data_IF_175837451900
#
_entry.id   IF_175837451900
#
_cell.length_a   1.000
_cell.length_b   1.000
_cell.length_c   1.000
_cell.angle_alpha   90.00
_cell.angle_beta   90.00
_cell.angle_gamma   90.00
#
_symmetry.space_group_name_H-M   'P 1'
#
loop_
_entity.id
_entity.type
_entity.pdbx_description
1 polymer ?
#
# COMPACT_ATOMS: atom_id res chain seq x y z
N UNK A 1 0.47 18.40 -9.10
CA UNK A 1 0.62 17.30 -9.23
C UNK A 1 1.65 16.63 -9.55
N UNK A 2 2.19 15.47 -8.24
CA UNK A 2 3.39 15.09 -7.90
C UNK A 2 3.66 14.20 -9.11
N UNK A 3 4.78 14.54 -9.71
CA UNK A 3 5.41 13.46 -10.02
C UNK A 3 5.85 12.29 -9.84
N UNK A 4 4.69 11.16 -9.85
CA UNK A 4 5.75 10.00 -9.20
C UNK A 4 6.85 9.73 -10.40
N UNK A 5 7.90 9.16 -9.96
CA UNK A 5 8.92 8.44 -10.62
C UNK A 5 8.37 7.47 -11.89
N UNK A 6 9.02 7.02 -12.98
CA UNK A 6 8.47 5.96 -13.53
C UNK A 6 8.91 4.60 -12.88
N UNK A 7 9.90 4.16 -11.76
CA UNK A 7 9.93 3.74 -11.28
C UNK A 7 8.91 3.49 -9.63
N UNK A 8 8.72 4.56 -9.29
CA UNK A 8 7.83 4.03 -8.27
C UNK A 8 6.59 3.81 -8.82
N UNK A 9 6.33 4.23 -10.03
CA UNK A 9 4.80 4.12 -10.74
C UNK A 9 5.05 2.34 -10.83
N UNK A 10 5.73 1.67 -11.33
CA UNK A 10 6.47 0.33 -11.81
C UNK A 10 6.07 -0.46 -10.26
N UNK A 11 6.30 0.19 -9.07
CA UNK A 11 7.01 -0.82 -7.70
C UNK A 11 5.46 -0.62 -7.27
N UNK A 12 4.58 0.25 -7.50
CA UNK A 12 3.18 0.56 -7.12
C UNK A 12 2.26 -0.55 -7.64
N UNK A 13 2.46 -0.16 -8.85
CA UNK A 13 1.83 -1.72 -9.96
C UNK A 13 1.63 -2.99 -9.44
N UNK A 14 3.24 -3.41 -9.80
CA UNK A 14 3.52 -4.79 -8.93
C UNK A 14 3.19 -4.82 -7.77
N UNK A 15 3.29 -3.85 -6.86
CA UNK A 15 2.71 -4.37 -5.23
C UNK A 15 1.38 -4.79 -5.61
N UNK A 16 0.34 -3.60 -6.17
CA UNK A 16 -1.18 -3.90 -6.48
C UNK A 16 -1.37 -5.21 -6.79
N UNK A 17 -0.58 -5.76 -7.97
CA UNK A 17 -1.11 -6.82 -8.85
C UNK A 17 -0.65 -8.14 -7.62
N UNK A 18 0.37 -8.20 -7.33
CA UNK A 18 1.30 -9.44 -5.55
C UNK A 18 0.27 -9.69 -4.92
N UNK A 19 0.09 -8.32 -4.01
CA UNK A 19 -0.82 -8.53 -2.74
C UNK A 19 -2.17 -8.09 -2.70
N UNK A 20 -2.57 -7.09 -3.75
CA UNK A 20 -3.94 -6.59 -3.41
C UNK A 20 -4.79 -7.16 -4.62
N UNK A 21 -4.69 -8.08 -5.52
CA UNK A 21 -5.37 -8.75 -6.51
C UNK A 21 -5.86 -7.83 -7.97
N UNK A 22 -4.76 -6.79 -7.86
CA UNK A 22 -5.64 -5.90 -8.92
C UNK A 22 -4.87 -6.83 -10.65
N UNK A 23 -5.72 -6.67 -11.34
CA UNK A 23 -5.46 -7.37 -12.83
C UNK A 23 -4.39 -5.77 -13.09
N UNK A 24 -3.76 -6.02 -14.76
CA UNK A 24 -3.02 -5.48 -15.54
C UNK A 24 -3.94 -3.98 -15.59
N UNK A 25 -5.12 -4.85 -16.26
CA UNK A 25 -6.17 -4.00 -17.21
C UNK A 25 -7.02 -2.78 -16.31
N UNK A 26 -7.08 -3.44 -14.86
CA UNK A 26 -7.55 -2.63 -13.57
C UNK A 26 -6.96 -1.51 -13.24
N UNK A 27 -5.42 -1.31 -13.66
CA UNK A 27 -4.66 -0.80 -12.92
C UNK A 27 -4.00 0.61 -14.20
N UNK A 28 -4.73 -0.04 -15.57
CA UNK A 28 -4.15 0.92 -16.51
C UNK A 28 -5.21 1.66 -16.73
N UNK A 29 -6.45 1.03 -16.22
CA UNK A 29 -8.05 1.92 -16.62
C UNK A 29 -8.34 2.82 -15.51
N UNK A 30 -7.77 2.74 -14.44
CA UNK A 30 -8.14 3.18 -13.39
C UNK A 30 -8.11 4.86 -13.27
N UNK A 31 -8.90 5.49 -12.88
CA UNK A 31 -8.59 7.32 -12.75
C UNK A 31 -7.84 7.24 -12.09
N UNK A 32 -7.01 8.68 -12.34
CA UNK A 32 -6.04 9.01 -12.06
C UNK A 32 -5.83 9.26 -10.19
N UNK A 33 -6.49 9.59 -9.91
CA UNK A 33 -7.80 10.08 -8.91
C UNK A 33 -7.60 9.17 -7.39
N UNK A 34 -8.32 7.88 -8.04
CA UNK A 34 -8.39 6.89 -7.57
C UNK A 34 -7.50 6.17 -6.88
N UNK A 35 -6.18 6.07 -7.77
CA UNK A 35 -5.07 5.26 -7.23
C UNK A 35 -4.29 6.36 -5.68
N UNK A 36 -4.40 7.49 -5.51
CA UNK A 36 -4.28 8.70 -4.58
C UNK A 36 -5.23 7.56 -3.33
N UNK A 37 -6.21 7.72 -3.30
CA UNK A 37 -7.38 6.53 -2.33
C UNK A 37 -6.96 5.60 -2.21
N UNK A 38 -6.89 4.63 -3.28
CA UNK A 38 -6.43 3.35 -2.81
C UNK A 38 -4.68 3.14 -2.45
N UNK A 39 -3.94 4.01 -2.56
CA UNK A 39 -2.47 3.66 -1.90
C UNK A 39 -2.56 4.51 -0.64
N UNK A 40 -3.36 5.24 -0.52
CA UNK A 40 -3.97 6.02 0.66
C UNK A 40 -4.07 5.67 2.21
N UNK A 41 -5.11 4.26 1.47
CA UNK A 41 -5.85 3.41 2.65
C UNK A 41 -4.82 2.22 2.59
N UNK A 42 -4.30 1.86 1.91
CA UNK A 42 -3.16 0.81 1.98
C UNK A 42 -2.05 0.90 2.49
N UNK A 43 -1.50 2.06 2.99
CA UNK A 43 -0.58 3.01 3.76
C UNK A 43 -1.23 2.83 4.81
N UNK A 44 -2.47 3.52 5.14
CA UNK A 44 -3.15 3.43 6.51
C UNK A 44 -3.30 2.23 7.04
N UNK A 45 -3.24 1.15 6.48
CA UNK A 45 -3.48 -0.36 7.06
C UNK A 45 -2.06 -0.96 7.76
N UNK A 46 -1.50 -0.54 6.52
CA UNK A 46 -0.04 -1.12 6.93
C UNK A 46 0.81 -0.42 8.36
N UNK A 47 0.31 0.67 8.53
CA UNK A 47 0.96 1.52 9.74
C UNK A 47 0.25 1.17 10.78
N UNK A 48 -1.06 0.76 10.67
CA UNK A 48 -2.17 0.23 11.39
C UNK A 48 -1.61 -1.65 12.32
N UNK A 49 -1.50 -2.19 10.94
CA UNK A 49 -0.68 -3.66 11.52
C UNK A 49 0.59 -3.27 11.82
N UNK A 50 2.02 -2.52 11.64
CA UNK A 50 2.90 -2.19 12.12
C UNK A 50 2.79 -2.12 13.47
N UNK A 51 1.77 -1.00 14.12
CA UNK A 51 1.95 -0.72 15.39
C UNK A 51 1.28 -2.02 16.21
N UNK A 52 -0.01 -2.52 15.82
CA UNK A 52 -0.21 -4.09 16.55
C UNK A 52 0.75 -4.77 16.57
N UNK A 53 1.71 -5.19 15.59
CA UNK A 53 3.15 -5.73 15.88
C UNK A 53 3.98 -5.36 17.27
N UNK A 54 3.80 -4.07 16.68
CA UNK A 54 5.04 -3.45 18.05
C UNK A 54 4.37 -3.58 19.33
N UNK A 55 3.11 -3.24 19.60
CA UNK A 55 2.60 -3.54 20.57
C UNK A 55 2.60 -5.19 21.14
N UNK A 56 2.15 -6.18 20.51
CA UNK A 56 2.93 -7.24 20.94
C UNK A 56 3.85 -7.56 21.47
N UNK A 57 5.07 -7.35 20.41
CA UNK A 57 6.14 -7.36 20.49
C UNK A 57 6.75 -6.77 22.18
N UNK A 58 6.21 -5.66 22.44
CA UNK A 58 6.47 -4.99 23.71
C UNK A 58 5.76 -5.80 24.85
N UNK A 59 4.34 -5.45 24.59
CA UNK A 59 4.12 -6.54 25.63
C UNK A 59 4.23 -8.14 26.24
N UNK A 60 5.27 -9.21 24.84
CA UNK A 60 5.97 -9.93 25.22
C UNK A 60 7.21 -9.92 25.40
N UNK A 61 7.30 -8.73 25.70
CA UNK A 61 9.35 -8.18 26.22
C UNK A 61 8.52 -8.02 27.82
N UNK A 62 7.57 -7.57 27.93
CA UNK A 62 7.60 -6.78 29.76
C UNK A 62 6.66 -8.48 30.78
N UNK A 63 6.67 -8.97 29.72
CA UNK A 63 6.12 -10.58 30.43
C UNK A 63 7.44 -11.52 30.80
#
# INVERSE_FOLDING_TARGET
>A
MSHIDLEAYYRINFALMQFHKYSLTEIENMVSWERDIYVGLLRSHIEEENLKRKQLETSRRNA
#
